data_IF_640368025221
#
_entry.id   IF_640368025221
#
_cell.length_a   1.000
_cell.length_b   1.000
_cell.length_c   1.000
_cell.angle_alpha   90.00
_cell.angle_beta   90.00
_cell.angle_gamma   90.00
#
_symmetry.space_group_name_H-M   'P 1'
#
loop_
_entity.id
_entity.type
_entity.pdbx_description
1 polymer ?
#
# COMPACT_ATOMS: atom_id res chain seq x y z
N UNK A 1 25.65 19.54 12.45
CA UNK A 1 25.24 19.91 11.53
C UNK A 1 23.96 20.66 11.97
N UNK A 2 23.82 22.23 12.04
CA UNK A 2 22.35 22.89 12.32
C UNK A 2 22.09 22.72 11.53
N UNK A 3 20.50 22.34 11.72
CA UNK A 3 19.36 22.11 10.43
C UNK A 3 19.07 23.31 10.50
N UNK A 4 19.39 23.81 9.37
CA UNK A 4 18.04 25.26 9.09
C UNK A 4 16.49 25.53 9.47
N UNK A 5 15.89 26.30 9.89
CA UNK A 5 14.32 26.21 10.00
C UNK A 5 13.42 25.59 8.96
N UNK A 6 14.35 26.31 7.55
CA UNK A 6 13.79 25.56 6.41
C UNK A 6 14.07 23.79 6.30
N UNK A 7 15.06 23.55 6.47
CA UNK A 7 14.82 21.92 6.76
C UNK A 7 13.99 21.20 7.27
N UNK A 8 13.74 21.77 8.61
CA UNK A 8 12.77 21.36 9.30
C UNK A 8 11.22 21.33 8.72
N UNK A 9 10.87 22.68 8.84
CA UNK A 9 9.92 22.43 8.01
C UNK A 9 9.91 21.64 6.71
N UNK A 10 10.43 21.29 5.90
CA UNK A 10 10.33 20.30 4.62
C UNK A 10 10.18 19.30 5.26
N UNK A 11 10.69 18.52 6.48
CA UNK A 11 10.89 17.34 7.12
C UNK A 11 9.47 17.03 7.62
N UNK A 12 9.30 17.72 8.55
CA UNK A 12 7.73 18.09 8.70
C UNK A 12 6.67 17.54 7.89
N UNK A 13 6.89 17.99 6.84
CA UNK A 13 5.53 18.26 5.77
C UNK A 13 5.67 17.28 5.02
N UNK A 14 7.31 16.61 5.02
CA UNK A 14 7.32 15.35 4.13
C UNK A 14 6.68 13.74 5.30
N UNK A 15 6.91 14.32 6.48
CA UNK A 15 6.80 13.21 7.06
C UNK A 15 4.61 13.46 7.34
N UNK A 16 4.28 14.23 7.94
CA UNK A 16 2.68 14.14 7.33
C UNK A 16 2.13 14.19 6.49
N UNK A 17 3.01 13.83 5.08
CA UNK A 17 2.48 13.37 3.71
C UNK A 17 2.45 12.32 3.75
N UNK A 18 3.95 11.76 4.37
CA UNK A 18 3.73 10.12 4.17
C UNK A 18 2.84 9.21 5.43
N UNK A 19 2.44 10.23 6.09
CA UNK A 19 1.91 9.59 7.28
C UNK A 19 -0.01 9.57 6.77
N UNK A 20 -0.42 10.53 5.82
CA UNK A 20 -1.35 10.76 5.15
C UNK A 20 -1.28 9.56 4.23
N UNK A 21 -0.87 9.29 3.40
CA UNK A 21 -0.34 8.38 2.35
C UNK A 21 -0.41 7.33 2.82
N UNK A 22 0.57 6.91 3.79
CA UNK A 22 0.36 5.41 4.38
C UNK A 22 -0.69 4.91 4.95
N UNK A 23 -1.80 6.18 5.98
CA UNK A 23 -2.92 5.58 6.44
C UNK A 23 -4.12 5.24 5.52
N UNK A 24 -4.09 6.00 4.16
CA UNK A 24 -4.96 6.06 2.88
C UNK A 24 -4.52 4.57 2.38
N UNK A 25 -3.62 4.17 2.08
CA UNK A 25 -3.04 3.47 1.69
C UNK A 25 -3.46 1.50 2.77
N UNK A 26 -3.37 1.44 4.00
CA UNK A 26 -3.20 0.53 4.47
C UNK A 26 -5.03 0.77 4.84
N UNK A 27 -6.07 1.39 5.00
CA UNK A 27 -7.75 1.43 4.61
C UNK A 27 -8.02 0.99 3.15
N UNK A 28 -6.90 1.07 2.38
CA UNK A 28 -7.39 0.96 1.01
C UNK A 28 -7.30 -0.24 0.58
N UNK A 29 -5.86 -1.41 1.74
CA UNK A 29 -5.80 -2.67 1.49
C UNK A 29 -6.64 -3.54 2.02
N UNK A 30 -7.16 -2.79 3.52
CA UNK A 30 -8.07 -3.63 4.27
C UNK A 30 -9.35 -4.25 3.33
N UNK A 31 -9.60 -2.73 2.72
CA UNK A 31 -10.99 -3.01 1.70
C UNK A 31 -10.96 -3.86 0.50
N UNK A 32 -9.66 -3.66 0.09
CA UNK A 32 -9.57 -4.67 -1.28
C UNK A 32 -8.51 -6.27 -0.90
N UNK A 33 -8.87 -6.68 0.93
CA UNK A 33 -8.57 -7.78 1.11
C UNK A 33 -9.91 -8.21 1.44
N UNK A 34 -10.92 -7.74 1.66
CA UNK A 34 -12.64 -8.27 1.74
C UNK A 34 -13.02 -8.36 0.60
N UNK A 35 -12.58 -7.07 -0.63
CA UNK A 35 -12.86 -7.66 -2.17
C UNK A 35 -12.34 -9.14 -2.77
N UNK A 36 -11.20 -8.84 -1.97
CA UNK A 36 -10.30 -10.41 -2.53
C UNK A 36 -11.16 -11.77 -1.89
N UNK A 37 -11.14 -11.10 -0.55
CA UNK A 37 -11.96 -12.48 0.32
C UNK A 37 -13.45 -12.69 -0.14
N UNK A 38 -14.15 -11.38 -0.46
CA UNK A 38 -15.64 -12.10 -1.13
C UNK A 38 -15.46 -12.62 -2.76
N UNK A 39 -14.11 -12.44 -3.43
CA UNK A 39 -14.30 -12.85 -4.44
C UNK A 39 -14.08 -14.43 -4.56
N UNK A 40 -13.09 -15.23 -3.56
CA UNK A 40 -12.35 -15.96 -3.01
C UNK A 40 -13.66 -16.95 -2.98
N UNK A 41 -14.48 -16.41 -1.73
CA UNK A 41 -15.48 -17.07 -1.42
C UNK A 41 -16.15 -17.08 -2.35
N UNK A 42 -16.75 -16.47 -3.26
CA UNK A 42 -17.65 -15.99 -4.47
C UNK A 42 -17.08 -17.37 -5.80
N UNK A 43 -15.89 -17.70 -5.45
CA UNK A 43 -14.89 -18.67 -6.55
C UNK A 43 -15.34 -19.69 -5.86
N UNK A 44 -15.15 -20.20 -4.92
CA UNK A 44 -15.59 -21.31 -3.91
C UNK A 44 -17.11 -21.95 -4.12
N UNK A 45 -18.06 -21.11 -4.00
CA UNK A 45 -19.27 -21.47 -4.31
C UNK A 45 -19.44 -21.46 -5.93
N UNK A 46 -19.33 -20.40 -6.29
CA UNK A 46 -18.99 -20.33 -8.01
C UNK A 46 -18.59 -21.58 -9.01
N UNK A 47 -17.24 -21.89 -8.57
CA UNK A 47 -17.10 -23.38 -8.61
C UNK A 47 -17.69 -24.29 -8.17
N UNK A 48 -18.30 -24.33 -7.00
CA UNK A 48 -19.50 -25.50 -6.73
C UNK A 48 -20.51 -25.36 -7.47
N UNK A 49 -20.52 -24.33 -8.57
CA UNK A 49 -21.95 -24.64 -9.12
C UNK A 49 -21.71 -24.12 -10.65
N UNK A 50 -20.18 -23.45 -11.20
CA UNK A 50 -20.61 -22.93 -12.38
C UNK A 50 -18.91 -23.38 -13.12
N UNK A 51 -17.96 -24.77 -11.82
CA UNK A 51 -16.99 -25.68 -12.91
C UNK A 51 -15.83 -24.55 -13.31
N UNK A 52 -15.84 -23.06 -13.74
CA UNK A 52 -14.82 -23.24 -14.54
C UNK A 52 -14.17 -21.17 -13.78
N UNK A 53 -12.90 -21.03 -13.56
CA UNK A 53 -11.53 -20.24 -13.71
C UNK A 53 -10.75 -20.84 -13.47
N UNK A 54 -9.38 -20.53 -14.69
CA UNK A 54 -7.97 -20.85 -14.49
C UNK A 54 -7.28 -20.16 -13.53
N UNK A 55 -6.87 -20.18 -12.61
CA UNK A 55 -5.88 -19.22 -11.68
C UNK A 55 -4.98 -18.07 -12.21
N UNK A 56 -4.70 -18.83 -13.45
CA UNK A 56 -3.48 -17.85 -13.99
C UNK A 56 -3.73 -16.68 -14.88
N UNK A 57 -4.95 -16.60 -14.90
CA UNK A 57 -5.90 -15.39 -15.72
C UNK A 57 -5.74 -14.17 -13.88
N UNK A 58 -5.54 -14.59 -12.99
CA UNK A 58 -5.28 -13.49 -12.00
C UNK A 58 -4.00 -13.04 -11.36
N UNK A 59 -2.86 -14.25 -11.94
CA UNK A 59 -1.48 -14.38 -11.50
C UNK A 59 -1.00 -13.18 -12.43
N UNK A 60 -1.68 -12.81 -13.55
CA UNK A 60 -0.83 -11.70 -14.38
C UNK A 60 -1.06 -10.49 -14.48
N UNK A 61 -2.45 -10.50 -13.15
CA UNK A 61 -2.69 -8.92 -13.12
C UNK A 61 -1.74 -8.53 -11.70
N UNK A 62 -0.74 -9.04 -11.47
CA UNK A 62 0.29 -8.61 -10.38
C UNK A 62 1.56 -7.80 -10.95
N UNK A 63 1.68 -8.76 -12.37
CA UNK A 63 3.33 -8.44 -12.81
C UNK A 63 3.50 -6.49 -12.79
N UNK A 64 2.90 -5.65 -13.37
CA UNK A 64 2.89 -4.20 -13.60
C UNK A 64 2.63 -3.23 -11.72
N UNK A 65 2.41 -4.36 -10.91
CA UNK A 65 2.53 -3.77 -9.49
C UNK A 65 3.96 -3.88 -8.67
N UNK A 66 4.66 -4.88 -9.46
CA UNK A 66 6.40 -5.15 -9.25
C UNK A 66 7.34 -4.29 -9.11
N UNK A 67 6.99 -3.82 -10.59
CA UNK A 67 7.17 -2.62 -11.28
C UNK A 67 7.58 -1.26 -10.32
N UNK A 68 6.33 -0.73 -10.11
CA UNK A 68 5.67 0.25 -9.47
C UNK A 68 6.22 0.43 -7.96
N UNK A 69 5.92 -1.11 -7.44
CA UNK A 69 6.67 -0.90 -5.94
C UNK A 69 8.46 -1.41 -5.79
N UNK A 70 9.22 -1.56 -6.94
CA UNK A 70 10.70 -0.94 -7.07
C UNK A 70 10.85 0.72 -7.10
N UNK A 71 9.95 1.44 -7.37
CA UNK A 71 10.49 3.10 -8.19
C UNK A 71 10.14 3.71 -6.55
N UNK A 72 9.24 2.99 -6.14
CA UNK A 72 8.36 3.29 -4.80
C UNK A 72 9.54 3.10 -3.54
N UNK A 73 10.14 2.29 -3.54
CA UNK A 73 11.21 1.90 -2.33
C UNK A 73 12.73 2.58 -2.95
N UNK A 74 12.64 2.89 -4.12
CA UNK A 74 13.73 4.67 -4.22
C UNK A 74 13.70 5.74 -3.90
N UNK A 75 12.10 5.79 -4.29
CA UNK A 75 11.70 6.96 -3.75
C UNK A 75 12.02 7.57 -2.17
N UNK A 76 11.77 6.16 -0.96
CA UNK A 76 11.51 6.03 0.10
C UNK A 76 12.98 6.43 0.77
N UNK A 77 13.79 6.10 0.03
CA UNK A 77 15.62 5.60 0.20
C UNK A 77 15.73 6.84 0.04
N UNK A 78 15.14 7.89 -0.67
CA UNK A 78 15.45 9.50 -1.33
C UNK A 78 15.43 10.25 -0.28
N UNK A 79 13.81 9.93 0.49
CA UNK A 79 13.61 10.88 1.37
C UNK A 79 13.09 10.46 2.93
N UNK A 80 13.92 9.88 3.73
CA UNK A 80 13.81 8.96 4.81
C UNK A 80 12.75 9.70 5.62
N UNK A 81 12.64 10.90 6.04
CA UNK A 81 11.12 11.62 6.69
C UNK A 81 9.89 11.05 6.11
N UNK A 82 9.71 10.83 4.81
CA UNK A 82 8.67 10.62 3.96
C UNK A 82 8.37 8.96 4.37
N UNK A 83 10.09 8.34 4.73
CA UNK A 83 9.69 7.03 4.80
C UNK A 83 9.05 6.84 6.32
N UNK A 84 9.75 7.40 6.95
CA UNK A 84 9.42 7.21 8.88
C UNK A 84 7.25 8.12 8.83
N UNK A 85 7.20 8.86 8.25
CA UNK A 85 5.77 8.94 8.27
C UNK A 85 5.02 8.21 7.57
N UNK A 86 5.40 7.31 6.47
CA UNK A 86 4.37 6.46 5.68
C UNK A 86 4.38 5.08 6.38
N UNK A 87 5.43 4.62 7.30
CA UNK A 87 5.44 3.79 8.18
C UNK A 87 4.77 4.01 9.18
N UNK A 88 4.27 5.39 10.27
CA UNK A 88 3.52 5.42 11.45
C UNK A 88 2.02 5.57 10.59
N UNK A 89 1.75 6.17 9.50
CA UNK A 89 0.64 5.99 8.57
C UNK A 89 0.13 4.87 8.45
N UNK A 90 0.46 4.26 7.76
CA UNK A 90 0.62 2.17 7.92
C UNK A 90 0.04 1.41 9.00
N UNK A 91 1.02 1.45 10.02
CA UNK A 91 0.89 0.88 11.30
C UNK A 91 -0.56 1.50 11.77
N UNK A 92 -0.29 2.85 11.87
CA UNK A 92 -1.93 3.07 12.70
C UNK A 92 -3.25 2.91 11.42
N UNK A 93 -2.84 2.67 10.23
CA UNK A 93 -4.66 2.41 9.66
C UNK A 93 -4.97 1.01 9.29
N UNK A 94 -3.38 0.33 9.71
CA UNK A 94 -3.83 -0.97 9.96
C UNK A 94 -4.25 -1.51 11.35
N UNK A 95 -3.68 -0.95 12.62
CA UNK A 95 -4.54 -1.14 13.94
C UNK A 95 -5.96 -0.34 14.04
N UNK A 96 -5.78 0.56 13.64
CA UNK A 96 -7.57 0.89 13.58
C UNK A 96 -8.60 0.83 12.39
#
# INVERSE_FOLDING_TARGET
MQLSPGDLLINVVLLLAGALIGLGIARAIKGLLLIVLALIILFFFGFTIAGIFSPHSVATLFGPIAAFMLEFLLLLGKYPALAVGLLIGLIIGAVK
#
